data_IF_156598244202
#
_entry.id   IF_156598244202
#
_cell.length_a   1.000
_cell.length_b   1.000
_cell.length_c   1.000
_cell.angle_alpha   90.00
_cell.angle_beta   90.00
_cell.angle_gamma   90.00
#
_symmetry.space_group_name_H-M   'P 1'
#
loop_
_entity.id
_entity.type
_entity.pdbx_description
1 polymer ?
#
# COMPACT_ATOMS: atom_id res chain seq x y z
N UNK A 1 24.97 34.74 21.86
CA UNK A 1 23.69 32.90 22.09
C UNK A 1 23.06 33.03 20.65
N UNK A 2 22.43 32.23 20.28
CA UNK A 2 21.67 32.01 18.97
C UNK A 2 20.90 31.06 19.48
N UNK A 3 19.32 31.66 19.37
CA UNK A 3 18.39 30.27 19.52
C UNK A 3 18.01 30.23 18.19
N UNK A 4 17.80 28.94 17.79
CA UNK A 4 18.01 28.49 16.37
C UNK A 4 16.24 27.91 16.57
N UNK A 5 15.20 28.68 16.06
CA UNK A 5 14.21 27.48 16.19
C UNK A 5 13.67 26.95 14.99
N UNK A 6 13.74 25.53 15.78
CA UNK A 6 13.11 24.20 14.55
C UNK A 6 11.75 24.44 14.30
N UNK A 7 11.20 24.81 12.91
CA UNK A 7 9.59 24.41 12.68
C UNK A 7 9.60 22.37 12.35
N UNK A 8 8.79 22.08 13.34
CA UNK A 8 7.88 20.72 12.82
C UNK A 8 6.79 20.77 12.57
N UNK A 9 6.48 20.56 11.14
CA UNK A 9 5.42 19.96 10.51
C UNK A 9 4.69 18.74 11.55
N UNK A 10 4.11 19.27 12.22
CA UNK A 10 2.76 17.83 12.84
C UNK A 10 1.68 18.20 11.84
N UNK A 11 1.37 16.97 10.86
CA UNK A 11 -0.02 16.55 10.17
C UNK A 11 -0.89 15.75 11.02
N UNK A 12 -2.40 16.33 10.86
CA UNK A 12 -3.10 15.53 11.53
C UNK A 12 -3.66 14.48 10.42
N UNK A 13 -4.11 13.12 10.92
CA UNK A 13 -5.00 12.78 11.81
C UNK A 13 -5.34 11.32 11.89
N UNK A 14 -5.70 10.63 12.29
CA UNK A 14 -7.24 10.91 13.04
C UNK A 14 -7.46 9.39 14.24
N UNK A 15 -7.80 9.53 15.22
CA UNK A 15 -8.32 8.93 16.28
C UNK A 15 -8.19 7.35 16.38
N UNK A 16 -8.31 6.80 17.26
CA UNK A 16 -8.78 6.78 18.72
C UNK A 16 -8.69 6.04 19.89
N UNK A 17 -8.95 6.82 20.93
CA UNK A 17 -9.26 5.94 22.47
C UNK A 17 -10.73 6.75 23.32
N UNK A 18 -11.73 6.44 23.28
CA UNK A 18 -12.96 7.40 24.25
C UNK A 18 -14.17 6.29 24.16
N UNK A 19 -14.40 5.85 25.18
CA UNK A 19 -15.77 4.84 25.71
C UNK A 19 -16.68 5.60 26.40
N UNK A 20 -18.23 6.18 25.68
CA UNK A 20 -19.03 6.36 26.37
C UNK A 20 -19.20 7.68 26.61
N UNK A 21 -20.34 8.54 27.17
CA UNK A 21 -21.67 7.85 27.04
C UNK A 21 -23.18 8.34 26.29
N UNK A 22 -24.02 8.05 26.56
CA UNK A 22 -25.17 9.02 25.76
C UNK A 22 -25.96 10.12 26.42
N UNK A 23 -26.01 10.91 25.51
CA UNK A 23 -27.02 11.69 25.07
C UNK A 23 -27.47 12.23 24.18
N UNK A 24 -28.77 12.34 23.12
CA UNK A 24 -29.02 12.91 21.75
C UNK A 24 -29.69 14.19 22.18
N UNK A 25 -28.73 15.08 21.67
CA UNK A 25 -29.81 15.92 20.99
C UNK A 25 -28.97 16.58 19.97
N UNK A 26 -29.82 16.95 18.84
CA UNK A 26 -29.68 17.81 17.64
C UNK A 26 -29.97 19.12 17.90
N UNK A 27 -29.11 20.05 17.76
CA UNK A 27 -29.82 21.43 17.04
C UNK A 27 -28.16 22.57 16.70
N UNK A 28 -28.72 23.33 15.72
CA UNK A 28 -28.13 24.71 14.84
C UNK A 28 -26.55 24.62 14.43
N UNK A 29 -26.91 24.55 12.82
CA UNK A 29 -26.06 25.54 12.21
C UNK A 29 -26.19 26.71 12.93
N UNK A 30 -25.58 27.70 13.37
CA UNK A 30 -25.31 29.01 13.05
C UNK A 30 -24.02 30.21 12.83
N UNK A 31 -24.18 30.74 11.52
CA UNK A 31 -23.51 31.44 10.81
C UNK A 31 -23.61 32.55 11.15
N UNK A 32 -22.53 32.75 12.16
CA UNK A 32 -21.79 34.41 12.44
C UNK A 32 -20.63 34.30 13.03
N UNK A 33 -19.39 33.94 12.91
CA UNK A 33 -18.30 34.88 13.59
C UNK A 33 -17.67 35.80 12.64
N UNK A 34 -18.12 37.25 13.50
CA UNK A 34 -17.81 38.17 13.26
C UNK A 34 -15.77 38.25 14.07
N UNK A 35 -15.05 38.20 13.31
CA UNK A 35 -13.45 38.76 13.86
C UNK A 35 -13.05 39.84 14.09
N UNK A 36 -13.43 40.52 14.96
CA UNK A 36 -12.76 42.00 15.40
C UNK A 36 -11.07 41.62 15.62
N UNK A 37 -10.80 42.23 14.51
CA UNK A 37 -9.19 42.17 14.44
C UNK A 37 -8.69 43.41 15.30
N UNK A 38 -7.85 43.12 16.35
CA UNK A 38 -7.83 44.39 17.25
C UNK A 38 -6.35 44.51 16.15
N UNK A 39 -6.15 45.89 15.85
CA UNK A 39 -4.49 46.55 15.38
C UNK A 39 -4.42 47.49 16.35
N UNK A 40 -3.58 46.82 17.22
CA UNK A 40 -2.79 47.93 18.11
C UNK A 40 -1.45 48.84 17.23
N UNK A 41 -2.30 49.84 17.33
CA UNK A 41 -1.15 51.25 16.72
C UNK A 41 -0.11 51.49 17.58
N UNK A 42 1.49 50.86 17.31
CA UNK A 42 2.39 51.00 17.50
C UNK A 42 2.64 52.41 16.89
N UNK A 43 2.86 53.87 17.23
CA UNK A 43 3.63 54.76 16.66
C UNK A 43 4.94 54.72 15.90
N UNK A 44 4.62 54.55 14.69
CA UNK A 44 6.05 54.92 13.59
C UNK A 44 6.61 55.81 13.25
N UNK A 45 7.49 56.04 14.35
CA UNK A 45 8.52 57.41 14.18
C UNK A 45 9.13 57.79 12.99
N UNK A 46 8.50 59.16 12.69
CA UNK A 46 9.03 59.26 11.13
C UNK A 46 10.18 59.43 10.67
N UNK A 47 10.83 57.99 9.81
CA UNK A 47 11.72 57.84 9.01
C UNK A 47 12.20 59.58 7.86
N UNK A 48 13.25 60.24 7.55
CA UNK A 48 13.40 61.31 6.59
C UNK A 48 13.13 60.77 5.08
N UNK A 49 12.37 60.69 4.38
CA UNK A 49 12.56 60.60 2.66
C UNK A 49 13.62 61.14 2.34
N UNK A 50 14.88 60.27 2.40
CA UNK A 50 15.61 60.70 0.84
C UNK A 50 15.96 59.23 0.56
N UNK A 51 16.39 59.00 -0.78
CA UNK A 51 16.84 57.58 -1.49
C UNK A 51 16.10 56.83 -1.47
N UNK A 52 14.73 56.44 -2.16
CA UNK A 52 13.73 55.06 -2.19
C UNK A 52 13.76 55.49 -3.75
N UNK A 53 14.55 54.57 -4.52
CA UNK A 53 15.09 54.57 -6.04
C UNK A 53 15.11 53.52 -6.60
N UNK A 54 16.07 51.92 -6.19
CA UNK A 54 16.70 50.84 -6.45
C UNK A 54 16.73 49.80 -6.06
N UNK A 55 15.53 49.67 -5.17
CA UNK A 55 15.04 48.22 -4.14
C UNK A 55 14.53 47.45 -4.50
N UNK A 56 13.43 47.85 -5.96
CA UNK A 56 12.62 46.69 -5.95
C UNK A 56 13.13 45.37 -6.89
N UNK A 57 13.84 45.13 -7.58
CA UNK A 57 14.41 44.13 -8.31
C UNK A 57 14.73 42.99 -7.14
N UNK A 58 14.92 42.95 -6.01
CA UNK A 58 15.50 42.06 -5.14
C UNK A 58 14.06 41.62 -4.34
N UNK A 59 12.93 41.88 -4.20
CA UNK A 59 12.03 41.01 -3.72
C UNK A 59 10.88 40.27 -4.19
N UNK A 60 11.53 40.30 -6.07
CA UNK A 60 10.86 39.48 -6.98
C UNK A 60 11.48 38.48 -7.15
N UNK A 61 13.01 38.55 -6.88
CA UNK A 61 14.01 37.19 -7.13
C UNK A 61 13.98 36.22 -5.69
N UNK A 62 13.34 36.75 -4.27
CA UNK A 62 13.22 35.87 -3.51
C UNK A 62 11.63 35.40 -3.66
N UNK A 63 10.85 35.12 -4.36
CA UNK A 63 9.80 34.88 -4.66
C UNK A 63 9.62 33.36 -5.71
N UNK A 64 10.43 33.60 -6.35
CA UNK A 64 10.49 32.61 -7.13
C UNK A 64 11.52 31.75 -7.20
N UNK A 65 12.25 31.91 -5.77
CA UNK A 65 13.16 31.09 -5.07
C UNK A 65 12.65 29.86 -4.03
N UNK A 66 11.03 30.34 -3.69
CA UNK A 66 10.48 29.43 -2.75
C UNK A 66 9.43 28.34 -3.67
N UNK A 67 9.30 28.36 -5.15
CA UNK A 67 8.68 27.89 -5.90
C UNK A 67 9.44 26.50 -6.28
N UNK A 68 10.33 26.15 -5.76
CA UNK A 68 10.96 24.97 -5.47
C UNK A 68 11.06 23.98 -4.49
N UNK A 69 9.43 23.36 -5.27
CA UNK A 69 9.05 21.97 -4.06
C UNK A 69 8.92 20.91 -5.09
N UNK A 70 10.40 20.68 -5.62
CA UNK A 70 9.93 19.13 -6.01
C UNK A 70 9.62 17.87 -5.46
N UNK A 71 9.33 17.15 -6.32
CA UNK A 71 8.86 15.42 -6.21
C UNK A 71 8.03 15.22 -5.13
N UNK A 72 6.59 15.47 -5.21
CA UNK A 72 6.20 13.83 -4.56
C UNK A 72 6.82 12.79 -4.98
N UNK A 73 7.33 11.71 -4.53
CA UNK A 73 7.37 10.59 -4.31
C UNK A 73 5.83 9.95 -5.00
N UNK A 74 5.91 9.63 -6.20
CA UNK A 74 4.94 8.54 -6.07
C UNK A 74 5.08 7.15 -5.31
N UNK A 75 4.50 6.92 -4.54
CA UNK A 75 4.86 6.07 -3.06
C UNK A 75 3.67 4.80 -4.06
N UNK A 76 4.04 3.63 -3.82
CA UNK A 76 3.12 2.55 -4.35
C UNK A 76 1.46 2.79 -3.25
N UNK A 77 0.31 2.65 -4.11
CA UNK A 77 -0.53 3.06 -3.45
C UNK A 77 -1.74 1.50 -2.83
N UNK A 78 -2.06 1.42 -2.58
CA UNK A 78 -2.70 0.11 -1.85
C UNK A 78 -4.24 0.00 -2.87
N UNK A 79 -4.11 -1.37 -3.30
CA UNK A 79 -5.30 -1.48 -4.48
C UNK A 79 -4.93 -0.83 -5.98
N UNK A 80 -3.79 -0.38 -5.56
CA UNK A 80 -3.27 0.50 -7.50
C UNK A 80 -3.12 -1.18 -8.60
N UNK A 81 -3.58 -1.10 -9.49
CA UNK A 81 -4.25 -2.48 -10.55
C UNK A 81 -2.98 -2.26 -11.74
N UNK A 82 -2.55 -3.63 -11.83
CA UNK A 82 -1.92 -3.71 -13.15
C UNK A 82 -2.59 -5.12 -13.94
N UNK A 83 -2.84 -4.99 -14.93
CA UNK A 83 -4.02 -6.12 -15.42
C UNK A 83 -5.29 -6.64 -14.65
N UNK A 84 -4.66 -7.96 -14.43
CA UNK A 84 -5.46 -8.71 -13.45
C UNK A 84 -4.89 -8.97 -12.10
N UNK A 85 -3.44 -8.17 -11.40
CA UNK A 85 -2.59 -7.64 -10.37
C UNK A 85 -3.44 -6.68 -9.92
N UNK A 86 -3.09 -6.44 -8.67
CA UNK A 86 -3.42 -5.35 -7.38
C UNK A 86 -2.42 -5.22 -6.33
N UNK A 87 -2.32 -4.30 -6.01
CA UNK A 87 -1.13 -4.01 -4.44
C UNK A 87 -2.12 -4.66 -3.81
N UNK A 88 -1.65 -5.06 -3.04
CA UNK A 88 -1.93 -5.02 -1.64
C UNK A 88 -1.13 -4.95 -0.39
N UNK A 89 -1.00 -3.83 0.15
CA UNK A 89 -0.38 -3.64 0.83
C UNK A 89 -0.85 -3.85 2.93
N UNK A 90 -0.29 -4.38 3.33
CA UNK A 90 -0.49 -5.24 4.89
C UNK A 90 0.52 -4.59 5.94
N UNK A 91 -0.09 -3.90 7.14
CA UNK A 91 0.46 -3.66 8.35
C UNK A 91 0.99 -4.78 8.95
N UNK A 92 2.09 -5.33 9.47
CA UNK A 92 1.91 -6.06 10.42
C UNK A 92 1.38 -6.03 11.79
N UNK A 93 0.36 -6.55 12.78
CA UNK A 93 0.05 -6.17 13.75
C UNK A 93 1.05 -6.56 14.95
N UNK A 94 2.03 -7.37 14.74
CA UNK A 94 3.47 -7.18 15.93
C UNK A 94 4.56 -6.76 15.56
N UNK A 95 4.64 -6.20 14.35
CA UNK A 95 6.22 -5.55 13.87
C UNK A 95 5.77 -3.60 13.51
N UNK A 96 4.43 -3.58 12.83
CA UNK A 96 4.08 -2.27 12.46
C UNK A 96 4.96 -2.18 11.29
N UNK A 97 5.71 -3.02 10.65
CA UNK A 97 5.69 -2.85 8.95
C UNK A 97 4.83 -3.49 8.43
N UNK A 98 4.81 -2.48 7.08
CA UNK A 98 4.03 -2.54 5.78
C UNK A 98 4.64 -3.36 5.30
N UNK A 99 4.41 -4.53 4.84
CA UNK A 99 4.97 -5.83 3.47
C UNK A 99 3.55 -5.66 2.53
N UNK A 100 4.16 -5.02 1.45
CA UNK A 100 3.22 -5.30 0.20
C UNK A 100 3.35 -6.17 -0.75
N UNK A 101 2.47 -6.42 -1.28
CA UNK A 101 2.27 -7.77 -2.44
C UNK A 101 1.36 -6.94 -3.77
N UNK A 102 1.83 -7.77 -4.67
CA UNK A 102 0.92 -8.20 -5.78
C UNK A 102 0.17 -9.28 -5.68
N UNK A 103 -1.29 -9.10 -5.81
CA UNK A 103 -2.08 -10.11 -5.33
C UNK A 103 -3.05 -10.07 -6.79
N UNK A 104 -3.71 -11.46 -6.48
CA UNK A 104 -5.15 -11.63 -7.35
C UNK A 104 -5.76 -12.78 -6.29
N UNK A 105 -7.64 -12.71 -6.22
CA UNK A 105 -8.02 -12.51 -5.52
C UNK A 105 -9.04 -13.50 -6.58
N UNK A 106 -9.35 -14.68 -6.18
CA UNK A 106 -10.02 -15.74 -6.61
C UNK A 106 -11.50 -15.97 -6.28
N UNK A 107 -12.44 -15.80 -6.49
CA UNK A 107 -13.62 -15.69 -5.74
C UNK A 107 -14.97 -16.48 -6.03
N UNK A 108 -15.71 -17.98 -6.19
CA UNK A 108 -17.00 -18.56 -6.36
C UNK A 108 -18.02 -17.50 -6.40
N UNK A 109 -18.37 -17.67 -8.10
CA UNK A 109 -19.68 -17.26 -8.39
C UNK A 109 -20.96 -17.49 -7.27
N UNK A 110 -20.82 -18.42 -6.71
CA UNK A 110 -21.28 -19.52 -5.93
C UNK A 110 -21.42 -19.06 -4.80
N UNK A 111 -21.88 -18.34 -3.89
CA UNK A 111 -21.54 -18.41 -2.72
C UNK A 111 -20.81 -17.15 -2.24
N UNK A 112 -19.99 -16.06 -2.94
CA UNK A 112 -18.81 -15.41 -3.17
C UNK A 112 -18.14 -15.26 -2.18
N UNK A 113 -17.77 -16.76 -1.65
CA UNK A 113 -16.08 -16.63 -1.04
C UNK A 113 -15.02 -17.17 -1.70
N UNK A 114 -14.09 -16.38 -1.26
CA UNK A 114 -12.94 -16.46 -1.66
C UNK A 114 -12.36 -18.32 -1.61
N UNK A 115 -11.66 -18.17 -2.64
CA UNK A 115 -11.35 -20.02 -3.16
C UNK A 115 -10.13 -19.72 -2.82
N UNK A 116 -9.33 -18.61 -3.05
CA UNK A 116 -7.44 -18.63 -3.09
C UNK A 116 -7.66 -17.27 -3.21
N UNK A 117 -6.09 -16.70 -2.54
CA UNK A 117 -5.71 -15.25 -2.70
C UNK A 117 -4.64 -15.62 -2.89
N UNK A 118 -3.71 -15.01 -4.48
CA UNK A 118 -2.05 -15.43 -4.86
C UNK A 118 -1.84 -14.79 -4.35
N UNK A 119 -0.50 -14.01 -3.90
CA UNK A 119 0.16 -13.00 -3.18
C UNK A 119 1.99 -13.37 -4.20
N UNK A 120 2.62 -12.28 -4.38
CA UNK A 120 3.75 -12.23 -4.69
C UNK A 120 4.60 -11.28 -3.82
N UNK A 121 5.65 -10.47 -3.27
CA UNK A 121 6.17 -9.48 -2.74
C UNK A 121 7.57 -10.00 -2.08
N UNK A 122 8.09 -9.26 -1.73
CA UNK A 122 10.00 -8.83 -1.64
C UNK A 122 9.66 -9.40 0.50
N UNK A 123 10.52 -10.15 0.78
CA UNK A 123 10.93 -10.07 2.22
C UNK A 123 12.02 -9.21 2.49
N UNK A 124 12.29 -8.59 3.91
CA UNK A 124 13.89 -7.29 3.96
C UNK A 124 15.10 -8.49 3.95
N UNK A 125 14.61 -10.30 4.13
CA UNK A 125 16.23 -10.98 4.17
C UNK A 125 16.44 -11.37 3.03
N UNK A 126 15.69 -11.50 2.13
CA UNK A 126 16.04 -12.11 0.51
C UNK A 126 15.13 -11.16 -0.53
N UNK A 127 16.38 -11.28 -1.45
CA UNK A 127 16.55 -10.34 -2.89
C UNK A 127 15.53 -11.10 -3.17
N UNK A 128 15.46 -12.69 -3.91
CA UNK A 128 14.54 -12.84 -4.47
C UNK A 128 12.73 -12.92 -3.81
N UNK A 129 11.88 -12.62 -4.81
CA UNK A 129 10.36 -12.47 -4.15
C UNK A 129 9.99 -14.25 -4.06
N UNK A 130 8.84 -13.97 -2.62
CA UNK A 130 8.76 -15.06 -2.08
C UNK A 130 6.90 -14.94 -3.00
N UNK A 131 6.42 -16.03 -3.19
CA UNK A 131 4.74 -16.86 -2.98
C UNK A 131 4.07 -16.77 -2.08
N UNK A 132 2.89 -16.20 -1.80
CA UNK A 132 2.05 -16.84 -0.61
C UNK A 132 0.44 -16.89 -0.95
N UNK A 133 0.24 -18.13 -0.83
CA UNK A 133 -1.30 -18.85 -1.40
C UNK A 133 -1.96 -18.82 0.25
N UNK A 134 -3.17 -18.07 0.23
CA UNK A 134 -4.26 -18.65 0.95
C UNK A 134 -5.26 -19.02 0.43
N UNK A 135 -5.13 -20.34 0.65
CA UNK A 135 -6.13 -21.54 0.46
C UNK A 135 -7.14 -21.69 1.52
N UNK A 136 -8.48 -22.55 1.20
CA UNK A 136 -9.52 -22.71 1.82
C UNK A 136 -9.51 -23.63 2.82
N UNK A 137 -10.27 -23.32 3.84
CA UNK A 137 -9.97 -24.81 5.14
C UNK A 137 -11.05 -25.79 4.55
N UNK A 138 -10.43 -26.90 4.65
CA UNK A 138 -11.15 -28.19 4.47
C UNK A 138 -10.43 -28.91 3.65
N UNK A 139 -9.47 -28.01 2.99
CA UNK A 139 -8.34 -29.14 2.44
C UNK A 139 -7.64 -30.44 2.79
N UNK A 140 -7.01 -31.08 1.52
CA UNK A 140 -5.91 -32.25 1.72
C UNK A 140 -5.07 -31.55 2.51
N UNK A 141 -4.06 -31.64 3.15
CA UNK A 141 -2.99 -31.36 3.57
C UNK A 141 -1.78 -32.13 3.29
N UNK A 142 -1.84 -33.35 3.01
CA UNK A 142 -0.33 -34.00 2.36
C UNK A 142 -0.67 -34.12 1.08
N UNK A 143 -1.16 -33.59 0.22
CA UNK A 143 -0.81 -33.53 -1.16
C UNK A 143 -0.22 -32.14 -1.01
N UNK A 144 -0.61 -30.95 -0.53
CA UNK A 144 0.14 -29.74 -0.75
C UNK A 144 -0.88 -29.07 -2.06
N UNK A 145 -0.71 -27.70 -2.08
CA UNK A 145 -0.68 -27.08 -3.28
C UNK A 145 0.68 -27.47 -4.31
N UNK A 146 0.20 -27.17 -5.84
CA UNK A 146 1.11 -27.59 -7.02
C UNK A 146 0.79 -25.97 -7.88
N UNK A 147 1.52 -25.63 -8.08
CA UNK A 147 1.65 -24.19 -9.37
C UNK A 147 2.28 -24.82 -10.55
N UNK A 148 1.33 -24.27 -12.06
CA UNK A 148 2.09 -24.89 -13.11
C UNK A 148 1.45 -23.27 -14.06
N UNK A 149 2.74 -23.39 -14.78
CA UNK A 149 2.49 -21.95 -15.68
C UNK A 149 2.42 -22.69 -17.23
N UNK A 150 1.11 -22.34 -17.93
CA UNK A 150 0.66 -22.83 -19.04
C UNK A 150 0.92 -24.24 -18.99
N UNK A 151 1.43 -24.81 -19.85
CA UNK A 151 1.77 -26.11 -20.35
C UNK A 151 2.90 -27.06 -19.53
N UNK A 152 3.63 -25.85 -18.88
CA UNK A 152 5.13 -26.27 -18.29
C UNK A 152 5.08 -27.29 -17.18
N UNK A 153 6.14 -27.04 -16.41
CA UNK A 153 6.80 -27.96 -14.95
C UNK A 153 5.66 -28.33 -14.24
N UNK A 154 4.92 -28.74 -13.29
CA UNK A 154 4.13 -28.33 -11.67
C UNK A 154 5.22 -28.51 -10.89
N UNK A 155 4.89 -27.26 -10.46
CA UNK A 155 6.06 -26.49 -9.06
C UNK A 155 5.00 -27.21 -7.62
N UNK A 156 5.45 -28.29 -6.72
CA UNK A 156 4.57 -28.28 -5.63
C UNK A 156 5.52 -26.99 -4.27
N UNK A 157 4.02 -26.59 -3.58
CA UNK A 157 4.19 -25.64 -2.72
C UNK A 157 3.97 -26.80 -1.41
N UNK A 158 4.83 -26.59 -0.07
CA UNK A 158 3.93 -26.80 0.68
C UNK A 158 2.82 -26.04 1.39
N UNK A 159 2.17 -26.70 2.37
CA UNK A 159 0.92 -26.00 2.88
C UNK A 159 1.56 -26.02 4.65
N UNK A 160 2.01 -24.26 4.90
CA UNK A 160 3.13 -24.47 5.84
C UNK A 160 2.15 -24.38 7.56
N UNK A 161 0.98 -23.90 7.41
CA UNK A 161 -0.16 -23.35 8.71
C UNK A 161 -1.57 -23.31 8.08
N UNK A 162 -2.94 -23.28 9.34
CA UNK A 162 -3.91 -23.38 8.78
C UNK A 162 -4.51 -22.78 9.79
N UNK A 163 -5.44 -21.10 9.60
CA UNK A 163 -5.43 -20.55 10.70
C UNK A 163 -7.45 -19.88 10.31
N UNK A 164 -7.97 -19.42 10.98
CA UNK A 164 -9.37 -19.59 10.86
C UNK A 164 -9.34 -18.45 9.59
N UNK A 165 -8.79 -17.69 8.79
CA UNK A 165 -8.82 -17.15 7.44
C UNK A 165 -8.70 -18.19 6.56
N UNK A 166 -7.76 -19.01 6.19
CA UNK A 166 -7.25 -19.80 5.66
C UNK A 166 -6.18 -21.02 6.35
N UNK A 167 -5.46 -21.52 4.64
CA UNK A 167 -4.20 -22.64 4.92
C UNK A 167 -3.54 -21.49 3.95
N UNK A 168 -2.28 -21.55 4.92
CA UNK A 168 -0.98 -20.69 4.33
C UNK A 168 -0.34 -21.48 3.33
N UNK A 169 0.19 -21.48 2.49
CA UNK A 169 1.55 -22.56 1.68
C UNK A 169 2.22 -21.00 1.20
N UNK A 170 4.01 -21.47 1.37
CA UNK A 170 4.65 -20.54 0.59
C UNK A 170 5.88 -21.16 -0.11
N UNK A 171 6.93 -20.69 -0.89
CA UNK A 171 7.84 -20.65 -1.07
C UNK A 171 8.47 -19.52 -1.97
N UNK A 172 9.94 -19.25 -1.58
CA UNK A 172 11.07 -18.49 -2.82
C UNK A 172 10.53 -18.80 -4.31
N UNK A 173 10.48 -17.72 -5.19
CA UNK A 173 10.21 -17.94 -6.40
C UNK A 173 11.52 -17.51 -6.66
N UNK A 174 12.21 -19.39 -7.33
CA UNK A 174 13.66 -19.43 -8.03
C UNK A 174 13.23 -18.53 -9.86
N UNK A 175 15.05 -17.84 -10.18
CA UNK A 175 14.97 -17.35 -11.58
C UNK A 175 13.69 -18.33 -12.42
N UNK A 176 13.87 -19.72 -12.39
CA UNK A 176 13.43 -20.23 -13.81
C UNK A 176 12.06 -19.97 -13.63
N UNK A 177 11.11 -20.22 -12.42
CA UNK A 177 9.62 -20.30 -12.05
C UNK A 177 9.45 -18.28 -12.21
N UNK A 178 10.40 -17.29 -11.69
CA UNK A 178 9.90 -16.36 -11.48
C UNK A 178 10.09 -16.11 -13.64
N UNK A 179 10.76 -16.24 -14.38
CA UNK A 179 10.57 -16.30 -16.01
C UNK A 179 9.64 -16.83 -17.11
N UNK A 180 9.19 -17.96 -15.83
CA UNK A 180 7.95 -18.29 -16.29
C UNK A 180 6.71 -17.22 -16.17
N UNK A 181 6.36 -16.70 -15.02
CA UNK A 181 5.80 -15.34 -14.51
C UNK A 181 5.15 -14.45 -15.37
N UNK A 182 6.86 -14.28 -16.26
CA UNK A 182 6.99 -12.80 -17.11
C UNK A 182 6.56 -13.36 -18.36
N UNK A 183 6.88 -14.47 -19.08
CA UNK A 183 6.70 -14.84 -19.91
C UNK A 183 5.36 -15.57 -20.66
N UNK A 184 4.76 -16.23 -19.59
CA UNK A 184 3.69 -17.35 -19.74
C UNK A 184 2.36 -15.83 -19.59
N UNK A 185 1.17 -16.89 -19.45
CA UNK A 185 -0.16 -16.33 -20.21
C UNK A 185 -0.73 -16.72 -18.83
N UNK A 186 -0.97 -17.90 -18.53
CA UNK A 186 -1.46 -18.29 -17.78
C UNK A 186 -1.07 -19.40 -16.37
N UNK A 187 -1.32 -19.00 -15.39
CA UNK A 187 -0.92 -19.93 -14.13
C UNK A 187 -2.25 -20.29 -14.06
N UNK A 188 -2.34 -21.79 -13.53
CA UNK A 188 -3.14 -22.89 -12.47
C UNK A 188 -2.74 -23.10 -11.57
N UNK A 189 -3.29 -22.92 -10.19
CA UNK A 189 -3.14 -23.46 -9.05
C UNK A 189 -4.04 -24.33 -8.44
N UNK A 190 -3.36 -25.79 -8.22
CA UNK A 190 -3.81 -27.19 -8.35
C UNK A 190 -4.00 -27.19 -6.35
N UNK A 191 -5.06 -27.86 -5.85
CA UNK A 191 -5.06 -28.30 -4.61
C UNK A 191 -6.09 -29.29 -4.33
N UNK A 192 -6.45 -29.61 -3.47
CA UNK A 192 -7.33 -31.40 -3.53
C UNK A 192 -7.98 -30.63 -2.22
N UNK A 193 -9.60 -31.18 -2.20
CA UNK A 193 -10.76 -30.88 -1.59
C UNK A 193 -10.85 -32.41 -0.67
N UNK A 194 -11.14 -32.31 0.59
CA UNK A 194 -11.13 -33.38 1.95
C UNK A 194 -11.07 -35.17 1.19
N UNK A 195 -11.78 -35.24 0.00
CA UNK A 195 -11.82 -36.56 -0.84
C UNK A 195 -10.66 -36.66 -1.70
N UNK A 196 -9.85 -35.80 -1.88
CA UNK A 196 -8.09 -35.82 -2.62
C UNK A 196 -8.94 -35.51 -4.23
N UNK A 197 -9.82 -35.16 -4.22
CA UNK A 197 -10.17 -34.37 -5.43
C UNK A 197 -9.49 -33.36 -5.48
N UNK A 198 -9.00 -32.88 -7.10
CA UNK A 198 -8.36 -32.02 -7.36
C UNK A 198 -8.55 -30.99 -7.93
N UNK A 199 -8.53 -29.82 -7.29
CA UNK A 199 -9.65 -28.26 -7.32
C UNK A 199 -8.58 -27.38 -8.09
N UNK A 200 -8.33 -27.12 -9.20
CA UNK A 200 -8.10 -26.58 -10.52
C UNK A 200 -8.24 -25.04 -10.61
N UNK A 201 -7.69 -23.98 -10.41
CA UNK A 201 -8.23 -22.48 -10.50
C UNK A 201 -7.26 -21.59 -11.12
N UNK A 202 -7.47 -21.27 -12.04
CA UNK A 202 -6.46 -20.35 -13.81
C UNK A 202 -6.72 -19.08 -13.06
N UNK A 203 -5.74 -18.67 -13.23
CA UNK A 203 -4.93 -16.90 -12.66
C UNK A 203 -4.39 -16.53 -13.83
N UNK A 204 -4.77 -15.29 -14.02
CA UNK A 204 -4.01 -14.57 -15.70
C UNK A 204 -3.01 -14.28 -15.37
N UNK A 205 -1.78 -13.91 -16.09
CA UNK A 205 -0.94 -13.53 -15.79
C UNK A 205 -0.53 -11.85 -16.29
N UNK A 206 -1.89 -11.93 -16.75
CA UNK A 206 -1.68 -10.58 -17.70
C UNK A 206 -1.79 -9.24 -16.48
N UNK A 207 -0.60 -8.51 -16.70
CA UNK A 207 0.23 -7.57 -16.00
C UNK A 207 0.91 -7.54 -14.29
N UNK A 208 1.30 -8.79 -14.49
CA UNK A 208 2.40 -9.37 -13.31
C UNK A 208 3.88 -8.86 -13.62
N UNK A 209 4.25 -8.65 -14.78
CA UNK A 209 5.69 -8.19 -14.66
C UNK A 209 5.86 -6.64 -14.14
N UNK A 210 4.78 -5.85 -14.69
CA UNK A 210 4.09 -4.17 -14.55
C UNK A 210 4.34 -4.42 -12.88
N UNK A 211 3.34 -5.39 -12.62
CA UNK A 211 2.71 -5.22 -10.84
C UNK A 211 3.93 -5.42 -10.19
N UNK A 212 4.69 -6.52 -10.24
CA UNK A 212 6.03 -6.83 -9.75
C UNK A 212 7.32 -5.78 -9.87
N UNK A 213 7.40 -4.94 -10.80
CA UNK A 213 8.36 -3.71 -11.11
C UNK A 213 7.68 -2.95 -10.34
N UNK A 214 7.07 -2.44 -10.19
CA UNK A 214 6.09 -1.53 -9.45
C UNK A 214 6.41 -2.01 -7.91
N UNK A 215 6.33 -3.18 -7.52
CA UNK A 215 6.52 -3.46 -6.13
C UNK A 215 8.18 -3.72 -5.75
N UNK A 216 8.84 -3.68 -6.82
CA UNK A 216 10.47 -3.78 -6.35
C UNK A 216 11.00 -2.39 -6.57
N UNK A 217 10.37 -1.30 -6.77
CA UNK A 217 10.62 0.34 -7.03
C UNK A 217 10.54 0.81 -5.63
N UNK A 218 9.80 0.05 -4.93
CA UNK A 218 9.21 0.95 -3.29
C UNK A 218 9.76 -0.16 -2.17
N UNK A 219 10.04 -1.40 -2.72
CA UNK A 219 11.05 -2.38 -1.32
C UNK A 219 12.63 -1.67 -1.86
N UNK A 220 12.83 -0.76 -2.00
CA UNK A 220 14.50 -0.23 -2.33
C UNK A 220 14.68 1.21 -1.64
#
# INVERSE_FOLDING_TARGET
MTYTLRFECRNGSMSTAGRAPRDRREVAVNPHLRYSAWVHTSEIGSIPMRHVSLLKPIVATLILLLLRCPVSLAELSDGEAFGNWRVSCKTDAQDARQGCFIVQDLVLREGGQRVLQFAIGFVEETPEPIVLLSLPLGISLPPGAEIQIDGGKPTRIPIERCEPNGCRAGMKLNPEILDGFRNGDQLSVTFYDAKRQPIEVPLSLDGFEAGLTALAADAL
#
